data_IF_509620572996
#
_entry.id   IF_509620572996
#
_cell.length_a   1.000
_cell.length_b   1.000
_cell.length_c   1.000
_cell.angle_alpha   90.00
_cell.angle_beta   90.00
_cell.angle_gamma   90.00
#
_symmetry.space_group_name_H-M   'P 1'
#
loop_
_entity.id
_entity.type
_entity.pdbx_description
1 polymer ?
#
# COMPACT_ATOMS: atom_id res chain seq x y z
N UNK A 1 24.81 0.09 -6.44
CA UNK A 1 24.12 -0.53 -5.70
C UNK A 1 23.03 -0.32 -5.93
N UNK A 2 21.99 -1.28 -6.10
CA UNK A 2 20.52 -1.11 -6.32
C UNK A 2 20.12 -1.22 -4.50
N UNK A 3 19.03 0.27 -4.41
CA UNK A 3 18.06 0.40 -3.14
C UNK A 3 16.72 0.09 -3.57
N UNK A 4 15.97 0.06 -2.70
CA UNK A 4 14.36 0.02 -2.77
C UNK A 4 13.79 0.77 -1.40
N UNK A 5 12.66 1.15 -2.11
CA UNK A 5 11.73 1.86 -1.13
C UNK A 5 10.33 1.75 -1.29
N UNK A 6 9.58 1.95 -0.36
CA UNK A 6 8.47 1.49 -0.47
C UNK A 6 7.39 3.03 0.21
N UNK A 7 6.57 3.15 -0.86
CA UNK A 7 6.09 4.56 -0.38
C UNK A 7 4.65 4.23 -0.05
N UNK A 8 4.20 4.69 0.90
CA UNK A 8 2.82 3.93 1.36
C UNK A 8 1.71 5.43 1.63
N UNK A 9 0.71 5.56 1.42
CA UNK A 9 0.13 6.96 1.07
C UNK A 9 -1.17 6.25 1.47
N UNK A 10 -1.98 7.66 2.08
CA UNK A 10 -3.20 6.96 2.62
C UNK A 10 -3.80 8.61 2.18
N UNK A 11 -5.25 7.97 2.05
CA UNK A 11 -6.22 9.59 1.57
C UNK A 11 -7.05 9.07 2.61
N UNK A 12 -7.18 10.08 3.54
CA UNK A 12 -7.98 10.19 4.44
C UNK A 12 -9.46 10.70 4.28
N UNK A 13 -10.50 10.48 5.04
CA UNK A 13 -12.00 10.53 4.77
C UNK A 13 -12.56 12.04 4.68
N UNK A 14 -11.40 12.57 5.71
CA UNK A 14 -11.79 14.29 5.85
C UNK A 14 -11.13 14.66 4.47
N UNK A 15 -10.56 14.21 3.18
CA UNK A 15 -9.45 14.55 2.02
C UNK A 15 -8.15 15.01 2.49
N UNK A 16 -7.65 14.66 3.61
CA UNK A 16 -5.96 15.11 3.91
C UNK A 16 -5.28 13.68 3.59
N UNK A 17 -4.35 13.90 3.05
CA UNK A 17 -3.92 12.42 2.78
C UNK A 17 -2.00 12.45 3.60
N UNK A 18 -1.82 11.59 4.04
CA UNK A 18 -0.23 11.16 4.74
C UNK A 18 0.38 10.12 3.81
N UNK A 19 1.46 10.12 3.70
CA UNK A 19 2.62 9.47 3.17
C UNK A 19 3.47 8.83 3.99
N UNK A 20 3.90 8.00 3.60
CA UNK A 20 5.53 7.47 4.34
C UNK A 20 6.43 6.82 3.81
N UNK A 21 7.76 7.50 3.81
CA UNK A 21 8.94 6.02 2.70
C UNK A 21 9.60 5.32 4.15
N UNK A 22 9.73 3.79 3.18
CA UNK A 22 10.37 3.01 4.18
C UNK A 22 11.25 2.58 3.22
N UNK A 23 12.85 2.73 3.16
CA UNK A 23 13.88 2.54 2.46
C UNK A 23 14.11 1.08 3.22
N UNK A 24 14.73 0.22 2.28
CA UNK A 24 15.63 -0.63 1.93
C UNK A 24 16.58 -0.76 1.64
N UNK A 25 17.62 -1.41 2.00
CA UNK A 25 19.16 -1.98 1.47
C UNK A 25 19.82 -3.27 1.93
N UNK A 26 20.78 -3.48 1.42
CA UNK A 26 21.22 -4.79 1.72
C UNK A 26 22.38 -4.65 0.59
N UNK A 27 23.65 -5.43 0.95
CA UNK A 27 24.64 -5.48 0.40
C UNK A 27 24.79 -5.98 -1.44
N UNK A 28 23.60 -7.20 -0.96
CA UNK A 28 23.56 -8.29 -1.94
C UNK A 28 22.11 -7.79 -2.66
N UNK A 29 22.15 -7.34 -3.81
CA UNK A 29 20.73 -6.82 -4.44
C UNK A 29 19.62 -7.83 -4.31
N UNK A 30 19.76 -9.32 -4.18
CA UNK A 30 18.87 -10.16 -4.42
C UNK A 30 18.20 -9.63 -3.17
N UNK A 31 19.02 -9.81 -2.39
CA UNK A 31 18.48 -10.04 -0.46
C UNK A 31 17.63 -8.83 -0.49
N UNK A 32 18.17 -7.56 -1.03
CA UNK A 32 17.46 -6.29 -0.64
C UNK A 32 16.19 -6.32 -1.27
N UNK A 33 15.65 -6.82 -2.64
CA UNK A 33 14.32 -6.82 -3.55
C UNK A 33 13.50 -7.97 -2.56
N UNK A 34 14.14 -9.17 -2.06
CA UNK A 34 13.30 -9.72 -1.05
C UNK A 34 13.23 -8.72 -0.08
N UNK A 35 13.62 -8.24 0.75
CA UNK A 35 13.51 -7.30 1.65
C UNK A 35 12.26 -6.49 1.31
N UNK A 36 12.48 -5.77 -0.14
CA UNK A 36 11.65 -4.79 0.22
C UNK A 36 10.56 -5.68 -0.43
N UNK A 37 10.33 -6.35 -0.87
CA UNK A 37 8.92 -7.43 -0.80
C UNK A 37 8.40 -7.64 0.29
N UNK A 38 9.06 -7.97 0.57
CA UNK A 38 8.50 -8.08 2.06
C UNK A 38 7.72 -6.99 3.13
N UNK A 39 8.20 -6.14 3.08
CA UNK A 39 7.98 -4.88 3.42
C UNK A 39 6.49 -4.19 2.92
N UNK A 40 6.90 -4.74 1.19
CA UNK A 40 5.92 -4.34 0.40
C UNK A 40 4.49 -4.57 0.99
N UNK A 41 4.34 -6.21 1.17
CA UNK A 41 3.62 -6.98 1.73
C UNK A 41 2.91 -6.61 2.60
N UNK A 42 4.40 -6.12 3.56
CA UNK A 42 3.33 -6.11 5.25
C UNK A 42 2.71 -4.58 5.28
N UNK A 43 2.75 -3.70 4.19
CA UNK A 43 2.40 -2.57 4.10
C UNK A 43 0.70 -3.15 3.48
N UNK A 44 1.09 -3.48 2.31
CA UNK A 44 -0.43 -3.88 1.97
C UNK A 44 -1.60 -4.80 2.98
N UNK A 45 -0.84 -5.32 3.96
CA UNK A 45 -1.82 -6.44 4.50
C UNK A 45 -2.40 -4.75 5.63
N UNK A 46 -1.77 -4.56 5.97
CA UNK A 46 -2.24 -2.81 7.12
C UNK A 46 -3.38 -2.55 5.90
N UNK A 47 -2.75 -1.61 4.89
CA UNK A 47 -3.90 -1.13 3.57
C UNK A 47 -4.87 -1.66 3.60
N UNK A 48 -5.25 -2.99 3.80
CA UNK A 48 -6.33 -3.96 3.62
C UNK A 48 -7.28 -3.92 4.35
N UNK A 49 -7.05 -3.63 5.70
CA UNK A 49 -7.83 -3.11 6.70
C UNK A 49 -7.85 -2.03 7.32
N UNK A 50 -7.15 -0.71 7.02
CA UNK A 50 -7.09 0.46 7.37
C UNK A 50 -7.99 0.98 6.82
N UNK A 51 -8.92 2.07 8.16
CA UNK A 51 -9.73 3.18 7.80
C UNK A 51 -9.64 4.59 7.48
N UNK A 52 -8.84 4.33 6.18
CA UNK A 52 -8.93 5.45 5.20
C UNK A 52 -9.59 5.36 4.56
N UNK A 53 -9.79 6.21 3.34
CA UNK A 53 -10.14 6.13 1.92
C UNK A 53 -9.92 5.35 0.54
N UNK A 54 -8.69 5.79 1.11
CA UNK A 54 -7.98 5.03 0.02
C UNK A 54 -6.30 4.28 1.06
N UNK A 55 -5.62 3.28 0.37
CA UNK A 55 -4.52 3.30 1.36
C UNK A 55 -3.51 2.31 -0.04
N UNK A 56 -2.38 2.65 -0.37
CA UNK A 56 -1.71 2.51 -1.69
C UNK A 56 -0.48 2.02 -1.13
N UNK A 57 0.32 1.22 -2.19
CA UNK A 57 1.87 0.85 -1.50
C UNK A 57 2.28 0.72 -2.78
N UNK A 58 3.32 1.34 -2.81
CA UNK A 58 4.48 1.59 -4.09
C UNK A 58 6.12 0.94 -4.06
N UNK A 59 6.23 -0.15 -4.45
CA UNK A 59 7.74 -0.29 -4.32
C UNK A 59 8.59 0.15 -5.51
N UNK A 60 9.49 0.74 -5.49
CA UNK A 60 10.46 1.63 -6.15
C UNK A 60 11.75 1.03 -6.06
N UNK A 61 12.14 0.91 -7.39
CA UNK A 61 14.05 0.40 -6.90
C UNK A 61 14.64 2.35 -7.35
N UNK A 62 15.36 2.42 -6.90
CA UNK A 62 16.28 3.61 -6.69
C UNK A 62 16.50 4.12 -8.08
N UNK A 63 16.46 3.47 -9.16
CA UNK A 63 16.96 3.58 -10.64
C UNK A 63 15.86 4.19 -11.03
N UNK A 64 14.37 4.62 -10.51
CA UNK A 64 13.70 5.07 -10.56
C UNK A 64 12.02 4.47 -11.46
N UNK A 65 12.37 3.29 -11.37
CA UNK A 65 11.09 2.36 -11.37
C UNK A 65 10.34 1.80 -10.63
N UNK A 66 9.08 2.35 -11.17
CA UNK A 66 7.98 1.47 -10.07
C UNK A 66 7.85 -0.19 -10.15
N UNK A 67 8.10 -0.79 -9.41
CA UNK A 67 8.33 -2.21 -9.54
C UNK A 67 6.63 -2.75 -9.24
N UNK A 68 5.94 -2.48 -8.07
CA UNK A 68 4.53 -2.56 -7.91
C UNK A 68 3.69 -1.46 -7.32
N UNK A 69 2.60 -1.95 -7.18
CA UNK A 69 1.86 -0.60 -7.19
C UNK A 69 0.07 -1.24 -6.76
N UNK A 70 0.27 -0.94 -5.86
CA UNK A 70 -1.21 -1.42 -5.36
C UNK A 70 -2.28 -0.82 -4.32
N UNK A 71 -3.38 -0.58 -4.57
CA UNK A 71 -4.41 0.41 -3.84
C UNK A 71 -5.37 -0.24 -3.28
N UNK A 72 -5.94 -0.21 -2.20
CA UNK A 72 -7.19 -0.62 -1.51
C UNK A 72 -7.79 0.88 -1.35
N UNK A 73 -9.16 0.65 -1.62
CA UNK A 73 -9.79 1.74 -1.83
C UNK A 73 -11.45 1.43 -0.76
N UNK A 74 -11.39 1.98 -0.08
CA UNK A 74 -12.55 2.01 1.13
C UNK A 74 -13.19 3.24 0.88
N UNK A 75 -14.15 3.26 -0.26
CA UNK A 75 -14.86 3.78 -0.75
C UNK A 75 -15.43 4.76 -0.07
N UNK A 76 -15.92 4.18 1.29
CA UNK A 76 -17.30 4.85 1.61
C UNK A 76 -16.71 4.59 3.38
N UNK A 77 -17.59 5.53 4.30
CA UNK A 77 -17.44 5.44 5.62
C UNK A 77 -17.75 4.19 5.87
N UNK A 78 -17.38 3.70 7.11
CA UNK A 78 -17.37 2.26 7.37
C UNK A 78 -19.44 1.97 7.51
N UNK A 79 -19.41 3.09 8.41
CA UNK A 79 -20.80 2.58 8.79
C UNK A 79 -21.32 2.73 7.62
N UNK A 80 -21.13 3.38 6.00
CA UNK A 80 -22.56 3.55 5.28
C UNK A 80 -22.23 1.93 4.31
N UNK A 81 -20.94 1.35 4.38
CA UNK A 81 -21.20 0.30 3.76
C UNK A 81 -21.51 -1.19 4.40
N UNK A 82 -21.96 -0.90 5.49
CA UNK A 82 -23.14 -2.08 6.50
C UNK A 82 -24.16 -2.28 4.98
N UNK A 83 -24.45 -1.00 4.21
CA UNK A 83 -25.75 -1.39 4.41
C UNK A 83 -25.80 -1.91 2.66
N UNK A 84 -24.97 -2.48 1.85
CA UNK A 84 -24.48 -3.30 1.01
C UNK A 84 -24.44 -4.18 1.32
N UNK A 85 -24.23 -4.92 0.99
CA UNK A 85 -24.06 -5.87 1.31
C UNK A 85 -23.61 -6.50 0.22
N UNK A 86 -23.63 -6.74 0.29
CA UNK A 86 -22.95 -7.54 -1.04
C UNK A 86 -21.94 -7.63 -1.46
N UNK A 87 -22.24 -7.21 -1.63
CA UNK A 87 -21.36 -7.25 -2.21
C UNK A 87 -20.42 -7.54 -2.91
N UNK A 88 -20.66 -7.26 -2.52
CA UNK A 88 -19.92 -7.67 -3.18
C UNK A 88 -19.45 -8.60 -3.27
N UNK A 89 -19.72 -8.20 -3.33
CA UNK A 89 -19.25 -9.06 -3.35
C UNK A 89 -18.92 -9.59 -4.26
N UNK A 90 -19.28 -9.05 -4.05
CA UNK A 90 -18.46 -9.65 -4.82
C UNK A 90 -18.51 -9.76 -5.15
N UNK A 91 -19.31 -9.51 -4.77
CA UNK A 91 -18.50 -10.24 -5.86
C UNK A 91 -18.49 -10.16 -6.57
N UNK A 92 -18.65 -10.09 -5.96
CA UNK A 92 -18.97 -10.51 -6.45
C UNK A 92 -18.21 -10.57 -7.06
#
# INVERSE_FOLDING_TARGET
MTQFYIVEVKELFNGEFEHQVYWVWDEDTDKARLKAEAKFHEVLAVAATSETKAHSAIMFSTEGFPLRNECYKHEENPEELTEEEPSEVEGE
#
